data_IF_731453006285
#
_entry.id   IF_731453006285
#
_cell.length_a   1.000
_cell.length_b   1.000
_cell.length_c   1.000
_cell.angle_alpha   90.00
_cell.angle_beta   90.00
_cell.angle_gamma   90.00
#
_symmetry.space_group_name_H-M   'P 1'
#
loop_
_entity.id
_entity.type
_entity.pdbx_description
1 polymer ?
#
# COMPACT_ATOMS: atom_id res chain seq x y z
N UNK A 1 5.82 25.33 -0.63
CA UNK A 1 6.26 25.48 -2.02
C UNK A 1 7.63 24.60 -2.74
N UNK A 2 8.62 24.74 -1.71
CA UNK A 2 10.18 23.71 -1.40
C UNK A 2 9.33 22.01 -1.98
N UNK A 3 8.81 21.59 -1.46
CA UNK A 3 8.42 20.50 -1.16
C UNK A 3 7.98 20.24 -2.59
N UNK A 4 6.82 21.14 -3.15
CA UNK A 4 5.93 21.05 -4.34
C UNK A 4 6.80 20.72 -5.31
N UNK A 5 8.29 20.99 -6.19
CA UNK A 5 9.44 22.02 -6.69
C UNK A 5 9.99 20.32 -7.14
N UNK A 6 10.28 19.90 -5.87
CA UNK A 6 10.86 18.11 -5.76
C UNK A 6 10.11 17.30 -6.16
N UNK A 7 8.60 17.12 -5.79
CA UNK A 7 8.15 16.56 -6.44
C UNK A 7 8.13 16.02 -7.85
N UNK A 8 7.72 17.00 -8.65
CA UNK A 8 7.44 17.52 -9.42
C UNK A 8 8.59 17.31 -10.13
N UNK A 9 9.81 17.41 -10.10
CA UNK A 9 11.63 16.70 -10.96
C UNK A 9 11.16 15.40 -10.51
N UNK A 10 10.73 15.01 -9.42
CA UNK A 10 10.99 13.54 -9.15
C UNK A 10 10.48 12.49 -10.20
N UNK A 11 8.77 12.89 -9.75
CA UNK A 11 7.78 12.64 -10.85
C UNK A 11 8.01 12.56 -12.34
N UNK A 12 8.31 13.59 -12.64
CA UNK A 12 8.79 13.82 -13.82
C UNK A 12 10.38 12.64 -14.77
N UNK A 13 11.32 12.66 -13.82
CA UNK A 13 12.59 11.63 -13.87
C UNK A 13 11.61 10.29 -13.57
N UNK A 14 10.99 9.69 -12.68
CA UNK A 14 10.11 8.51 -12.37
C UNK A 14 9.80 8.16 -14.05
N UNK A 15 8.36 8.85 -14.29
CA UNK A 15 7.97 8.09 -15.22
C UNK A 15 8.95 8.44 -16.63
N UNK A 16 9.82 9.71 -16.83
CA UNK A 16 10.83 9.03 -18.01
C UNK A 16 11.38 7.64 -17.55
N UNK A 17 11.96 7.02 -16.52
CA UNK A 17 12.09 6.09 -16.42
C UNK A 17 11.24 4.80 -16.65
N UNK A 18 10.27 4.72 -16.26
CA UNK A 18 9.51 3.98 -16.70
C UNK A 18 9.14 4.02 -18.01
N UNK A 19 8.57 4.71 -18.78
CA UNK A 19 8.64 4.79 -19.96
C UNK A 19 9.98 4.05 -21.15
N UNK A 20 11.48 4.51 -20.53
CA UNK A 20 12.41 3.52 -20.52
C UNK A 20 12.38 2.38 -20.60
N UNK A 21 12.10 1.98 -19.66
CA UNK A 21 11.94 0.00 -19.21
C UNK A 21 11.35 -0.51 -20.08
N UNK A 22 9.57 0.52 -20.32
CA UNK A 22 8.96 -0.31 -21.20
C UNK A 22 9.63 -0.78 -22.46
N UNK A 23 10.19 0.46 -22.94
CA UNK A 23 10.54 0.91 -24.26
C UNK A 23 11.59 -0.61 -24.82
N UNK A 24 12.64 -0.67 -23.59
CA UNK A 24 13.55 -1.90 -23.76
C UNK A 24 13.18 -3.19 -23.24
N UNK A 25 11.96 -3.31 -22.43
CA UNK A 25 11.37 -4.60 -22.90
C UNK A 25 10.31 -4.84 -23.98
N UNK A 26 9.91 -3.88 -24.57
CA UNK A 26 9.10 -4.26 -25.85
C UNK A 26 10.03 -4.31 -26.73
N UNK A 27 11.38 -3.56 -26.49
CA UNK A 27 12.38 -4.31 -27.99
C UNK A 27 12.92 -5.60 -27.59
N UNK A 28 13.15 -6.09 -26.51
CA UNK A 28 13.79 -7.17 -26.47
C UNK A 28 12.38 -8.44 -26.59
N UNK A 29 11.43 -8.42 -25.92
CA UNK A 29 10.32 -8.80 -26.32
C UNK A 29 10.00 -8.98 -27.93
N UNK A 30 10.04 -8.39 -28.79
CA UNK A 30 9.78 -7.78 -30.20
C UNK A 30 11.20 -8.91 -31.01
N UNK A 31 12.40 -9.44 -30.47
CA UNK A 31 13.30 -10.36 -30.81
C UNK A 31 13.35 -11.37 -30.76
N UNK A 32 12.55 -11.96 -29.80
CA UNK A 32 12.39 -13.05 -29.69
C UNK A 32 11.85 -13.93 -30.77
N UNK A 33 12.18 -15.63 -31.05
CA UNK A 33 11.97 -16.04 -32.07
C UNK A 33 10.31 -16.68 -31.77
N UNK A 34 9.74 -17.16 -32.97
CA UNK A 34 8.03 -17.23 -32.71
C UNK A 34 7.43 -18.60 -31.71
N UNK A 35 8.56 -19.42 -31.86
CA UNK A 35 8.89 -20.46 -30.82
C UNK A 35 8.61 -20.44 -29.06
N UNK A 36 9.54 -18.72 -28.65
CA UNK A 36 9.72 -18.50 -27.39
C UNK A 36 8.30 -17.74 -27.22
N UNK A 37 7.63 -17.24 -28.24
CA UNK A 37 6.31 -15.85 -28.39
C UNK A 37 5.49 -17.25 -27.75
N UNK A 38 5.45 -18.26 -28.48
CA UNK A 38 4.09 -19.17 -28.34
C UNK A 38 4.39 -19.78 -27.05
N UNK A 39 4.98 -19.92 -26.91
CA UNK A 39 5.84 -20.85 -25.00
C UNK A 39 5.18 -20.41 -24.17
N UNK A 40 4.29 -18.91 -24.28
CA UNK A 40 3.56 -18.30 -23.00
C UNK A 40 2.25 -17.82 -23.89
N UNK A 41 1.11 -17.74 -22.78
CA UNK A 41 -0.38 -17.01 -23.82
C UNK A 41 0.13 -15.47 -24.01
N UNK A 42 -0.64 -15.08 -24.64
CA UNK A 42 -0.23 -13.53 -25.66
C UNK A 42 -0.92 -12.73 -24.56
N UNK A 43 -1.48 -12.99 -23.45
CA UNK A 43 -1.82 -12.24 -22.59
C UNK A 43 -0.91 -12.20 -21.62
N UNK A 44 -0.16 -13.12 -21.20
CA UNK A 44 1.26 -12.83 -20.07
C UNK A 44 2.10 -11.74 -20.83
N UNK A 45 2.36 -11.91 -22.05
CA UNK A 45 3.16 -11.06 -22.32
C UNK A 45 3.27 -9.24 -22.24
N UNK A 46 1.42 -8.51 -22.43
CA UNK A 46 0.92 -8.23 -22.06
C UNK A 46 1.07 -7.69 -20.64
N UNK A 47 0.44 -8.60 -19.93
CA UNK A 47 0.83 -8.49 -18.29
C UNK A 47 2.38 -7.74 -18.08
N UNK A 48 3.10 -8.75 -18.68
CA UNK A 48 4.58 -8.74 -17.95
C UNK A 48 4.87 -7.09 -18.25
N UNK A 49 4.03 -6.26 -19.67
CA UNK A 49 4.53 -5.40 -20.08
C UNK A 49 4.12 -3.66 -19.53
N UNK A 50 2.59 -4.57 -18.75
CA UNK A 50 2.02 -3.32 -18.30
C UNK A 50 1.93 -3.50 -16.48
N UNK A 51 1.47 -4.67 -16.38
CA UNK A 51 1.56 -4.95 -14.94
C UNK A 51 3.18 -5.15 -14.37
N UNK A 52 3.66 -5.88 -14.34
CA UNK A 52 4.69 -6.36 -13.86
C UNK A 52 5.60 -5.26 -13.67
N UNK A 53 5.94 -4.41 -14.59
CA UNK A 53 6.78 -3.04 -15.06
C UNK A 53 5.89 -2.15 -14.33
N UNK A 54 4.60 -1.72 -14.49
CA UNK A 54 4.17 -0.61 -13.24
C UNK A 54 4.66 -1.21 -11.92
N UNK A 55 4.49 -2.52 -11.55
CA UNK A 55 4.72 -3.16 -10.04
C UNK A 55 6.42 -2.85 -9.84
N UNK A 56 7.08 -3.37 -11.03
CA UNK A 56 8.96 -3.14 -10.43
C UNK A 56 8.97 -1.46 -10.66
N UNK A 57 8.51 -0.46 -10.85
CA UNK A 57 8.32 1.04 -11.00
C UNK A 57 7.22 1.64 -10.07
N UNK A 58 7.27 0.54 -8.70
CA UNK A 58 5.79 0.95 -8.23
C UNK A 58 6.43 1.68 -6.59
N UNK A 59 7.82 1.23 -6.78
CA UNK A 59 8.43 1.99 -5.75
C UNK A 59 8.79 3.49 -5.92
N UNK A 60 9.07 3.76 -7.22
CA UNK A 60 9.41 5.34 -8.03
C UNK A 60 8.10 5.93 -8.08
N UNK A 61 7.02 5.32 -8.67
CA UNK A 61 5.80 5.58 -9.26
C UNK A 61 4.67 5.63 -7.90
N UNK A 62 4.09 5.20 -7.19
CA UNK A 62 3.27 5.63 -5.89
C UNK A 62 3.70 6.70 -4.71
N UNK A 63 2.52 7.32 -4.76
CA UNK A 63 2.56 7.95 -3.71
C UNK A 63 3.13 8.15 -2.78
N UNK A 64 3.97 6.80 -2.32
CA UNK A 64 4.46 6.47 -0.83
C UNK A 64 6.44 6.26 -1.30
N UNK A 65 6.87 6.88 -2.18
CA UNK A 65 8.33 6.32 -2.89
C UNK A 65 9.13 6.61 -1.72
N UNK A 66 10.38 6.16 -1.88
CA UNK A 66 11.68 5.78 -1.28
C UNK A 66 11.95 6.99 -0.34
N UNK A 67 11.79 8.40 -1.30
CA UNK A 67 12.10 9.53 -0.24
C UNK A 67 11.19 9.20 0.96
N UNK A 68 10.26 8.91 0.63
CA UNK A 68 8.81 9.22 2.03
C UNK A 68 9.30 8.00 2.96
N UNK A 69 10.05 6.84 2.67
CA UNK A 69 10.73 6.00 3.40
C UNK A 69 12.02 6.84 4.29
N UNK A 70 12.37 6.94 3.61
CA UNK A 70 13.82 8.42 4.05
C UNK A 70 13.12 9.19 4.43
N UNK A 71 12.28 10.29 4.49
CA UNK A 71 12.14 10.89 5.39
C UNK A 71 11.34 10.81 6.55
N UNK A 72 10.64 9.24 6.55
CA UNK A 72 9.79 9.02 7.57
C UNK A 72 10.81 8.43 8.52
N UNK A 73 11.74 7.64 8.13
CA UNK A 73 13.13 7.23 8.78
C UNK A 73 13.56 8.21 9.64
N UNK A 74 14.11 9.06 8.87
CA UNK A 74 14.94 10.61 9.27
C UNK A 74 14.15 11.23 10.83
N UNK A 75 12.71 11.39 10.33
CA UNK A 75 11.68 12.13 11.29
C UNK A 75 11.78 11.24 12.58
N UNK A 76 11.54 9.63 12.57
CA UNK A 76 11.59 9.16 13.83
C UNK A 76 12.93 9.44 14.17
N UNK A 77 14.06 9.21 13.60
CA UNK A 77 15.75 9.86 14.74
C UNK A 77 15.65 10.64 14.83
N UNK A 78 14.94 11.80 14.37
CA UNK A 78 15.59 13.36 15.05
C UNK A 78 14.66 13.10 16.27
N UNK A 79 13.28 12.86 15.85
CA UNK A 79 12.08 12.99 16.33
C UNK A 79 12.57 12.33 18.53
N UNK A 80 13.36 10.95 17.47
CA UNK A 80 13.43 10.19 18.63
C UNK A 80 15.10 10.65 19.76
N UNK A 81 15.73 11.55 18.61
CA UNK A 81 17.07 11.85 19.26
C UNK A 81 16.93 13.27 20.46
N UNK A 82 15.49 14.36 19.38
CA UNK A 82 15.43 15.03 20.07
C UNK A 82 14.91 14.99 21.49
N UNK A 83 13.54 14.16 21.60
CA UNK A 83 13.01 13.58 23.30
C UNK A 83 14.03 12.90 23.63
N UNK A 84 14.84 12.20 23.84
CA UNK A 84 15.53 11.29 24.96
C UNK A 84 16.19 12.77 25.03
N UNK A 85 17.03 13.72 24.30
CA UNK A 85 17.72 15.11 25.10
C UNK A 85 16.69 15.94 26.07
N UNK A 86 15.86 16.09 25.34
CA UNK A 86 15.03 16.55 26.45
C UNK A 86 14.21 16.30 27.28
N UNK A 87 13.68 14.87 27.62
CA UNK A 87 13.61 14.01 28.94
C UNK A 87 13.37 12.93 28.35
N UNK A 88 14.48 11.55 29.18
CA UNK A 88 14.11 10.17 28.82
C UNK A 88 12.73 9.57 29.23
N UNK A 89 12.24 10.24 30.47
CA UNK A 89 10.98 9.82 31.01
C UNK A 89 10.26 9.93 29.87
N UNK A 90 9.74 11.12 29.52
CA UNK A 90 8.46 11.90 28.68
C UNK A 90 8.83 10.95 27.38
N UNK A 91 9.98 10.57 26.77
CA UNK A 91 10.21 9.93 25.48
C UNK A 91 9.88 8.11 25.55
N UNK A 92 10.70 7.40 26.81
CA UNK A 92 9.94 6.66 27.28
C UNK A 92 8.48 6.02 27.48
N UNK A 93 7.77 7.43 27.70
CA UNK A 93 6.34 7.32 28.37
C UNK A 93 5.56 7.22 26.68
N UNK A 94 5.94 8.16 26.03
CA UNK A 94 5.74 8.19 24.31
C UNK A 94 5.84 6.82 23.38
N UNK A 95 7.03 6.40 23.48
CA UNK A 95 7.48 4.61 22.75
C UNK A 95 6.37 3.80 23.50
N UNK A 96 6.41 4.19 25.12
CA UNK A 96 5.31 2.91 25.55
C UNK A 96 4.02 3.08 25.28
N UNK A 97 3.51 3.84 24.80
CA UNK A 97 1.88 4.24 24.11
C UNK A 97 2.22 4.09 22.28
N UNK A 98 3.16 4.82 21.76
CA UNK A 98 3.53 4.85 20.08
C UNK A 98 3.39 3.41 19.67
N UNK A 99 4.41 2.52 20.71
CA UNK A 99 4.80 1.14 19.88
C UNK A 99 3.21 0.23 19.99
N UNK A 100 2.68 0.15 21.29
CA UNK A 100 0.77 -0.25 21.05
C UNK A 100 0.21 -0.27 19.96
N UNK A 101 0.22 1.50 19.83
CA UNK A 101 -0.92 2.31 18.98
C UNK A 101 -0.70 1.75 17.68
N UNK A 102 0.46 1.80 17.33
CA UNK A 102 1.31 1.06 15.64
C UNK A 102 0.75 -0.32 15.49
N UNK A 103 0.67 -1.19 16.70
CA UNK A 103 0.74 -2.67 16.64
C UNK A 103 -0.86 -3.06 16.39
N UNK A 104 -1.67 -2.19 17.22
CA UNK A 104 -2.99 -2.07 17.18
C UNK A 104 -3.53 -1.96 15.59
N UNK A 105 -3.30 -0.71 15.32
CA UNK A 105 -3.45 -0.18 13.48
C UNK A 105 -2.84 -1.44 13.13
N UNK A 106 -1.78 -1.97 13.02
CA UNK A 106 -1.32 -3.08 12.19
C UNK A 106 -2.51 -4.62 12.12
N UNK A 107 -2.54 -5.18 13.62
CA UNK A 107 -3.15 -6.02 13.86
C UNK A 107 -4.67 -5.76 13.33
N UNK A 108 -5.37 -4.84 13.86
CA UNK A 108 -6.86 -4.76 13.98
C UNK A 108 -7.18 -4.18 12.23
N UNK A 109 -6.63 -3.97 11.63
CA UNK A 109 -6.67 -3.29 10.33
C UNK A 109 -5.83 -3.54 9.28
N UNK A 110 -4.48 -2.98 8.99
CA UNK A 110 -3.74 -3.56 7.60
C UNK A 110 -3.65 -4.95 7.50
N UNK A 111 -3.38 -6.32 8.83
CA UNK A 111 -3.37 -7.51 8.58
C UNK A 111 -5.04 -8.25 7.54
N UNK A 112 -6.24 -8.12 8.23
CA UNK A 112 -6.94 -8.03 8.02
C UNK A 112 -7.57 -8.04 6.58
N UNK A 113 -7.72 -6.62 6.24
CA UNK A 113 -7.54 -5.68 5.38
C UNK A 113 -7.20 -6.24 4.22
N UNK A 114 -5.91 -6.79 4.57
CA UNK A 114 -4.68 -7.42 3.16
C UNK A 114 -5.58 -8.62 3.07
N UNK A 115 -5.52 -9.36 3.78
CA UNK A 115 -6.14 -10.97 3.97
C UNK A 115 -7.81 -10.65 3.09
N UNK A 116 -8.64 -9.77 3.32
CA UNK A 116 -9.63 -9.69 2.69
C UNK A 116 -9.98 -9.03 1.03
N UNK A 117 -8.88 -7.96 0.74
CA UNK A 117 -8.33 -7.85 -0.34
C UNK A 117 -8.19 -9.09 -1.35
N UNK A 118 -7.77 -9.80 -0.74
CA UNK A 118 -7.09 -11.24 -1.91
C UNK A 118 -8.63 -11.74 -1.87
N UNK A 119 -9.51 -11.99 -0.66
CA UNK A 119 -10.48 -12.68 -1.37
C UNK A 119 -11.71 -11.51 -2.43
N UNK A 120 -11.70 -10.58 -2.40
CA UNK A 120 -12.13 -9.63 -3.10
C UNK A 120 -11.54 -9.49 -4.59
N UNK A 121 -10.25 -10.12 -4.73
CA UNK A 121 -10.06 -10.27 -6.12
C UNK A 121 -10.26 -11.86 -6.75
N UNK A 122 -10.43 -12.55 -5.78
CA UNK A 122 -10.75 -14.05 -6.03
C UNK A 122 -12.19 -13.79 -6.79
N UNK A 123 -13.03 -13.19 -5.67
CA UNK A 123 -14.42 -12.56 -6.26
C UNK A 123 -14.66 -12.26 -7.36
N UNK A 124 -13.91 -11.18 -7.91
CA UNK A 124 -13.82 -10.50 -8.78
C UNK A 124 -13.51 -10.70 -10.09
N UNK A 125 -12.40 -11.84 -9.76
CA UNK A 125 -12.20 -13.11 -11.09
C UNK A 125 -13.59 -13.98 -11.60
N UNK A 126 -14.05 -14.39 -10.31
CA UNK A 126 -15.11 -15.16 -10.66
C UNK A 126 -16.26 -14.46 -11.13
N UNK A 127 -16.61 -13.34 -10.87
CA UNK A 127 -17.48 -12.29 -11.41
C UNK A 127 -17.70 -12.12 -13.15
N UNK A 128 -16.08 -11.42 -13.18
CA UNK A 128 -15.49 -11.67 -14.19
C UNK A 128 -15.51 -12.82 -15.38
N UNK A 129 -15.48 -14.06 -14.83
CA UNK A 129 -15.49 -14.99 -15.59
C UNK A 129 -17.26 -15.34 -15.81
N UNK A 130 -18.14 -15.38 -14.69
CA UNK A 130 -19.83 -14.99 -14.94
C UNK A 130 -20.05 -14.17 -16.27
N UNK A 131 -19.46 -12.64 -15.97
CA UNK A 131 -19.83 -11.55 -16.95
C UNK A 131 -19.84 -12.49 -18.25
N UNK A 132 -18.18 -12.88 -18.52
CA UNK A 132 -18.10 -13.21 -20.15
C UNK A 132 -18.55 -14.61 -20.45
N UNK A 133 -19.38 -15.35 -19.77
CA UNK A 133 -20.05 -16.33 -20.14
C UNK A 133 -21.69 -15.93 -20.46
N UNK A 134 -22.14 -14.42 -19.82
CA UNK A 134 -23.56 -14.17 -20.16
C UNK A 134 -23.28 -13.12 -21.46
N UNK A 135 -22.58 -12.54 -21.63
CA UNK A 135 -21.88 -12.04 -22.99
C UNK A 135 -21.64 -12.87 -24.17
N UNK A 136 -20.49 -14.26 -24.05
CA UNK A 136 -20.17 -15.04 -24.40
C UNK A 136 -21.12 -16.00 -25.53
N UNK A 137 -22.38 -16.60 -24.37
CA UNK A 137 -23.35 -17.35 -24.53
C UNK A 137 -24.44 -16.68 -24.96
N UNK A 138 -24.94 -15.52 -24.85
CA UNK A 138 -26.13 -14.51 -25.20
C UNK A 138 -26.79 -15.38 -26.27
N UNK A 139 -26.60 -15.74 -27.66
CA UNK A 139 -27.61 -15.83 -28.35
C UNK A 139 -27.75 -17.77 -28.41
N UNK A 140 -26.90 -18.46 -27.03
CA UNK A 140 -27.19 -20.30 -26.72
C UNK A 140 -28.25 -19.75 -25.65
N UNK A 141 -28.03 -18.75 -24.73
CA UNK A 141 -28.86 -18.73 -23.71
C UNK A 141 -30.42 -18.20 -24.19
N UNK A 142 -30.45 -17.55 -25.38
CA UNK A 142 -31.98 -17.26 -25.64
C UNK A 142 -32.47 -18.48 -26.30
N UNK A 143 -31.77 -19.31 -27.30
CA UNK A 143 -32.41 -20.57 -27.79
C UNK A 143 -32.63 -21.58 -26.72
N UNK A 144 -31.92 -21.59 -25.97
CA UNK A 144 -32.35 -22.77 -24.60
C UNK A 144 -33.13 -22.38 -23.73
N UNK A 145 -33.75 -20.69 -23.81
CA UNK A 145 -33.94 -20.21 -22.59
C UNK A 145 -33.71 -20.08 -21.11
N UNK A 146 -32.13 -20.12 -21.23
CA UNK A 146 -31.63 -20.04 -20.13
C UNK A 146 -30.55 -18.96 -19.45
N UNK A 147 -31.60 -17.79 -19.98
CA UNK A 147 -31.24 -16.23 -19.75
C UNK A 147 -30.73 -16.09 -18.19
N UNK A 148 -32.13 -16.40 -17.83
CA UNK A 148 -32.41 -16.23 -15.98
C UNK A 148 -31.18 -16.67 -15.59
N UNK A 149 -31.33 -17.91 -15.73
CA UNK A 149 -30.40 -18.50 -15.40
C UNK A 149 -29.03 -17.97 -15.20
N UNK A 150 -28.16 -17.67 -16.04
CA UNK A 150 -27.25 -16.90 -16.14
C UNK A 150 -27.02 -15.73 -15.56
N UNK A 151 -28.39 -15.15 -15.67
CA UNK A 151 -28.43 -13.26 -15.09
C UNK A 151 -28.13 -13.79 -13.38
N UNK A 152 -29.09 -15.05 -13.02
CA UNK A 152 -28.90 -14.96 -11.82
C UNK A 152 -27.44 -15.74 -10.70
N UNK A 153 -26.53 -16.28 -11.81
CA UNK A 153 -25.28 -16.31 -11.61
C UNK A 153 -24.73 -15.60 -11.75
N UNK A 154 -24.35 -14.47 -12.30
CA UNK A 154 -24.01 -12.98 -11.97
C UNK A 154 -24.25 -12.35 -11.20
N UNK A 155 -25.28 -12.21 -10.80
CA UNK A 155 -26.05 -11.78 -9.67
C UNK A 155 -25.30 -12.35 -8.01
N UNK A 156 -25.51 -13.50 -8.19
CA UNK A 156 -24.51 -14.33 -7.06
C UNK A 156 -23.33 -13.81 -6.64
N UNK A 157 -22.75 -13.56 -7.59
CA UNK A 157 -21.32 -13.21 -7.65
C UNK A 157 -21.18 -12.16 -7.50
N UNK A 158 -22.02 -10.77 -8.09
CA UNK A 158 -21.98 -9.70 -7.88
C UNK A 158 -22.32 -9.69 -6.33
N UNK A 159 -23.18 -10.13 -5.96
CA UNK A 159 -23.25 -9.76 -4.45
C UNK A 159 -22.49 -10.50 -3.28
N UNK A 160 -21.51 -11.52 -3.94
CA UNK A 160 -20.26 -11.92 -3.27
C UNK A 160 -19.25 -10.61 -2.76
N UNK A 161 -19.06 -9.81 -3.94
CA UNK A 161 -18.30 -9.28 -4.14
C UNK A 161 -18.73 -8.14 -3.37
N UNK A 162 -19.68 -7.81 -2.82
CA UNK A 162 -20.42 -6.73 -2.15
C UNK A 162 -20.19 -6.79 -1.07
N UNK A 163 -20.55 -8.60 -0.76
CA UNK A 163 -19.92 -9.22 0.68
C UNK A 163 -18.96 -8.88 1.54
N UNK A 164 -17.92 -9.31 0.96
CA UNK A 164 -16.46 -8.99 1.08
C UNK A 164 -16.19 -7.80 1.35
N UNK A 165 -16.29 -6.81 0.39
CA UNK A 165 -16.16 -5.78 -0.03
C UNK A 165 -16.88 -5.16 1.68
N UNK A 166 -18.08 -5.17 1.98
CA UNK A 166 -18.45 -4.59 3.04
C UNK A 166 -17.50 -5.37 4.41
N UNK A 167 -17.46 -6.25 4.52
CA UNK A 167 -16.34 -6.87 5.66
C UNK A 167 -14.86 -5.78 5.72
N UNK A 168 -13.94 -5.58 4.46
CA UNK A 168 -13.40 -4.32 4.21
C UNK A 168 -13.36 -3.43 5.33
N UNK A 169 -15.00 -2.79 4.77
CA UNK A 169 -15.11 -1.20 4.97
C UNK A 169 -15.87 -1.13 6.02
N UNK A 170 -16.33 -2.18 6.60
CA UNK A 170 -16.79 -2.07 8.38
C UNK A 170 -15.08 -2.53 9.03
N UNK A 171 -14.42 -3.26 8.85
CA UNK A 171 -12.65 -2.87 9.65
C UNK A 171 -12.10 -1.34 9.32
N UNK A 172 -12.35 -1.30 8.27
CA UNK A 172 -11.75 0.34 8.17
C UNK A 172 -12.83 1.35 9.08
N UNK A 173 -14.11 1.52 8.85
CA UNK A 173 -15.13 1.61 9.91
C UNK A 173 -14.32 1.71 11.14
N UNK A 174 -14.16 0.51 11.54
CA UNK A 174 -13.78 0.44 12.87
C UNK A 174 -12.40 0.82 13.88
N UNK A 175 -11.64 0.74 12.54
CA UNK A 175 -10.14 1.14 12.57
C UNK A 175 -10.37 2.80 12.84
N UNK A 176 -11.25 3.86 11.96
CA UNK A 176 -11.49 5.25 11.97
C UNK A 176 -11.87 5.88 13.51
N UNK A 177 -12.82 4.99 14.18
CA UNK A 177 -13.05 5.09 15.37
C UNK A 177 -11.81 4.88 16.25
N UNK A 178 -11.35 3.64 16.31
CA UNK A 178 -10.22 3.01 17.74
C UNK A 178 -9.27 3.84 16.93
N UNK A 179 -8.41 4.12 16.19
CA UNK A 179 -7.02 4.83 15.81
C UNK A 179 -7.16 6.35 16.55
N UNK A 180 -8.23 7.31 16.36
CA UNK A 180 -8.05 8.11 16.74
C UNK A 180 -8.21 8.12 18.32
N UNK A 181 -9.07 7.07 19.08
CA UNK A 181 -9.38 7.53 20.45
C UNK A 181 -8.07 7.03 21.22
N UNK A 182 -7.34 5.91 20.22
CA UNK A 182 -6.12 5.09 21.48
C UNK A 182 -5.17 6.27 20.96
N UNK A 183 -5.04 7.55 20.08
CA UNK A 183 -4.65 8.66 19.78
C UNK A 183 -4.21 9.61 20.91
N UNK A 184 -6.09 9.98 20.93
CA UNK A 184 -6.33 11.14 21.86
C UNK A 184 -5.84 10.71 23.58
N UNK A 185 -5.91 9.03 23.64
CA UNK A 185 -5.64 8.74 24.83
C UNK A 185 -3.87 9.05 25.47
N UNK A 186 -3.25 8.84 24.23
CA UNK A 186 -1.80 8.64 24.55
C UNK A 186 -1.20 10.60 24.39
N UNK A 187 -2.09 11.27 24.32
CA UNK A 187 -1.81 12.98 24.36
C UNK A 187 -2.60 13.26 25.47
N UNK A 188 -3.48 12.40 26.21
CA UNK A 188 -3.98 13.08 27.77
C UNK A 188 -2.75 12.05 28.35
N UNK A 189 -2.51 11.42 28.13
CA UNK A 189 -1.64 10.69 28.98
C UNK A 189 -0.39 11.42 29.19
N UNK A 190 0.16 11.76 28.38
CA UNK A 190 1.33 12.79 28.10
C UNK A 190 1.03 14.20 28.86
N UNK A 191 -0.27 14.64 28.59
CA UNK A 191 -0.94 15.80 29.25
C UNK A 191 -0.63 15.61 31.19
N UNK A 192 -1.14 14.48 31.03
CA UNK A 192 -1.29 14.21 32.83
C UNK A 192 -0.16 14.52 33.54
N UNK A 193 1.44 13.75 32.90
CA UNK A 193 2.64 13.13 33.30
C UNK A 193 3.14 14.50 32.92
N UNK A 194 3.26 15.35 31.87
CA UNK A 194 3.84 16.65 31.62
C UNK A 194 3.81 17.56 32.33
N UNK A 195 2.28 17.33 32.99
CA UNK A 195 1.63 18.85 34.13
C UNK A 195 2.40 18.16 35.21
N UNK A 196 2.74 17.10 35.87
CA UNK A 196 3.34 16.95 36.95
C UNK A 196 4.99 17.48 36.99
N UNK A 197 5.42 17.15 35.64
CA UNK A 197 6.81 17.29 35.73
C UNK A 197 6.79 18.87 35.49
N UNK A 198 6.25 19.64 35.03
CA UNK A 198 6.11 20.97 35.09
C UNK A 198 6.02 21.50 36.44
N UNK A 199 5.23 20.80 37.21
CA UNK A 199 5.24 21.20 38.78
C UNK A 199 5.98 21.03 39.56
N UNK A 200 6.77 19.77 38.83
CA UNK A 200 8.16 19.46 39.93
C UNK A 200 9.28 20.43 39.28
N UNK A 201 9.15 21.07 38.29
CA UNK A 201 10.46 22.11 37.30
C UNK A 201 11.26 21.59 37.00
N UNK A 202 10.61 20.43 36.60
CA UNK A 202 12.02 19.11 35.67
C UNK A 202 11.88 19.63 34.18
N UNK A 203 10.20 20.16 33.64
CA UNK A 203 10.53 20.33 32.31
C UNK A 203 9.81 21.50 32.23
N UNK A 204 10.10 21.89 31.11
CA UNK A 204 8.99 23.22 30.49
C UNK A 204 8.07 22.93 29.59
N UNK A 205 6.82 24.49 29.39
CA UNK A 205 5.73 23.94 29.04
C UNK A 205 6.10 24.03 27.35
N UNK A 206 7.55 24.45 27.32
CA UNK A 206 7.84 24.33 25.38
C UNK A 206 8.32 23.25 25.01
N UNK A 207 9.13 22.56 26.21
CA UNK A 207 9.15 21.22 25.83
C UNK A 207 7.91 20.13 25.74
N UNK A 208 6.96 20.35 26.89
CA UNK A 208 5.77 19.28 26.62
C UNK A 208 4.92 20.00 25.54
N UNK A 209 4.95 20.65 24.95
CA UNK A 209 4.80 21.23 23.47
C UNK A 209 5.29 20.61 22.04
N UNK A 210 6.40 20.58 22.28
CA UNK A 210 7.47 19.86 21.12
C UNK A 210 7.51 18.32 22.03
N UNK A 211 7.11 17.67 22.82
CA UNK A 211 6.82 16.57 22.84
C UNK A 211 5.28 16.01 21.97
N UNK A 212 4.39 17.12 22.38
CA UNK A 212 3.35 16.36 21.74
C UNK A 212 3.28 16.22 19.84
N UNK A 213 4.26 17.66 19.25
CA UNK A 213 4.65 17.28 17.88
C UNK A 213 5.90 16.20 17.26
N UNK A 214 6.35 16.06 18.66
CA UNK A 214 7.31 14.95 17.87
C UNK A 214 6.44 13.78 17.93
N UNK A 215 5.78 13.51 19.17
CA UNK A 215 5.27 11.74 19.15
C UNK A 215 3.97 12.01 17.95
N UNK A 216 3.51 13.35 17.39
CA UNK A 216 2.70 13.28 16.26
C UNK A 216 3.94 13.15 14.57
N UNK A 217 4.31 13.58 14.75
CA UNK A 217 5.67 13.08 13.57
C UNK A 217 5.71 11.58 13.32
N UNK A 218 6.43 10.96 14.69
CA UNK A 218 6.54 9.58 14.76
C UNK A 218 5.34 8.71 15.21
N UNK A 219 4.39 9.05 14.95
CA UNK A 219 3.12 8.35 14.66
C UNK A 219 3.34 8.21 13.02
N UNK A 220 3.08 9.73 12.30
CA UNK A 220 2.98 9.11 10.88
C UNK A 220 4.47 8.66 10.28
N UNK A 221 5.50 8.87 10.76
CA UNK A 221 6.48 8.58 10.48
C UNK A 221 6.78 7.06 10.19
N UNK A 222 6.06 6.29 11.20
CA UNK A 222 6.39 5.05 11.44
C UNK A 222 4.24 4.10 10.30
N UNK A 223 3.57 5.32 10.43
CA UNK A 223 2.77 4.92 9.21
C UNK A 223 3.12 4.75 8.15
N UNK A 224 3.86 5.82 7.69
CA UNK A 224 4.25 5.78 6.27
C UNK A 224 5.59 4.90 5.98
N UNK A 225 6.58 4.34 6.65
CA UNK A 225 6.99 3.64 6.84
C UNK A 225 7.02 2.10 6.49
N UNK A 226 5.83 1.59 7.32
CA UNK A 226 4.92 0.53 7.26
C UNK A 226 4.77 0.60 5.90
N UNK A 227 3.75 1.18 5.11
CA UNK A 227 3.38 1.46 3.86
C UNK A 227 4.34 1.48 2.57
N UNK A 228 5.53 1.97 3.28
CA UNK A 228 6.69 1.90 2.15
C UNK A 228 7.24 0.49 2.22
N UNK A 229 6.92 -0.16 3.04
CA UNK A 229 7.71 -1.52 2.90
C UNK A 229 6.83 -2.52 2.29
N UNK A 230 5.80 -2.28 2.38
CA UNK A 230 4.55 -3.35 1.89
C UNK A 230 4.86 -2.54 0.23
N UNK A 231 5.09 -1.57 -0.43
CA UNK A 231 5.34 -1.31 -1.84
C UNK A 231 6.77 -2.01 -1.62
N UNK A 232 7.90 -1.76 -1.41
CA UNK A 232 9.15 -2.36 -1.42
C UNK A 232 9.19 -3.80 -1.82
N UNK A 233 8.00 -4.65 -1.29
CA UNK A 233 7.96 -5.94 -1.12
C UNK A 233 7.21 -6.04 -2.67
N UNK A 234 5.88 -5.28 -3.03
CA UNK A 234 4.73 -5.74 -4.42
C UNK A 234 6.37 -4.70 -5.20
N UNK A 235 7.06 -4.06 -5.29
CA UNK A 235 7.88 -3.87 -6.59
C UNK A 235 9.04 -4.89 -6.37
N UNK A 236 9.54 -5.48 -5.76
CA UNK A 236 10.76 -6.71 -5.61
C UNK A 236 10.02 -7.66 -6.55
N UNK A 237 8.54 -8.11 -6.14
CA UNK A 237 8.01 -9.54 -7.31
C UNK A 237 7.90 -8.74 -8.47
N UNK A 238 7.69 -7.28 -9.18
CA UNK A 238 7.77 -7.11 -10.45
C UNK A 238 8.84 -6.91 -10.67
N UNK A 239 10.26 -6.40 -10.26
CA UNK A 239 11.41 -6.52 -10.79
C UNK A 239 11.95 -7.56 -10.72
N UNK A 240 11.60 -9.05 -10.20
CA UNK A 240 11.57 -10.22 -10.66
C UNK A 240 11.15 -10.71 -11.44
N UNK A 241 9.73 -10.62 -11.69
CA UNK A 241 9.14 -10.83 -12.90
C UNK A 241 9.82 -10.29 -14.51
N UNK A 242 10.17 -8.82 -14.52
CA UNK A 242 10.75 -8.33 -15.47
C UNK A 242 12.32 -8.66 -15.75
N UNK A 243 13.29 -8.81 -14.64
CA UNK A 243 14.31 -9.74 -15.13
C UNK A 243 14.00 -10.97 -15.57
N UNK A 244 13.63 -11.82 -14.92
CA UNK A 244 13.10 -12.98 -15.47
C UNK A 244 12.64 -12.87 -17.33
N UNK A 245 12.49 -11.92 -17.51
CA UNK A 245 11.61 -11.42 -19.02
C UNK A 245 13.03 -10.97 -20.09
N UNK A 246 13.36 -10.44 -19.37
CA UNK A 246 15.08 -9.95 -20.21
C UNK A 246 16.07 -11.07 -20.18
N UNK A 247 15.96 -11.75 -19.36
CA UNK A 247 17.27 -13.21 -19.20
C UNK A 247 16.63 -14.48 -20.20
N UNK A 248 15.39 -14.72 -20.56
CA UNK A 248 15.44 -15.37 -21.93
C UNK A 248 16.03 -14.66 -23.14
N UNK A 249 16.92 -16.02 -23.50
CA UNK A 249 18.26 -15.72 -24.37
C UNK A 249 17.38 -15.97 -25.83
N UNK A 250 17.51 -14.88 -26.44
CA UNK A 250 17.60 -14.70 -28.11
C UNK A 250 18.55 -15.67 -28.61
N UNK A 251 17.20 -16.63 -29.80
CA UNK A 251 17.96 -17.65 -30.26
C UNK A 251 18.63 -16.84 -31.85
N UNK A 252 19.90 -17.16 -31.87
CA UNK A 252 20.16 -16.36 -32.92
C UNK A 252 20.02 -16.90 -34.46
#
# INVERSE_FOLDING_TARGET
MYNGIVWTLYATYVTRWVGAIRQKLFGHISCLSLQQIEAKPSGEWITRLNIDVQAATALLNQPVHLPHAVVATINICVSSMILVLMNPGIFGLIIAFVIPHVLLSQLCIARPVTCLAMDVQEAVAKNTTDMNALVTCADIAMLYDAREFLLKRFEESSLEIRRVNMKIQYRRAMGSGLLPLTGMGGYLVILLAGGSWIAAGSTTFGELTAAFQYRGGMLIGSMMLINSLMNIKTALAGVKRVNETMHITLEE
#
